data_IF_692221734225
#
_entry.id   IF_692221734225
#
_cell.length_a   1.000
_cell.length_b   1.000
_cell.length_c   1.000
_cell.angle_alpha   90.00
_cell.angle_beta   90.00
_cell.angle_gamma   90.00
#
_symmetry.space_group_name_H-M   'P 1'
#
loop_
_entity.id
_entity.type
_entity.pdbx_description
1 polymer ?
#
# COMPACT_ATOMS: atom_id res chain seq x y z
N UNK A 1 17.18 -1.03 -2.55
CA UNK A 1 16.85 0.10 -0.96
C UNK A 1 16.76 0.99 -1.36
N UNK A 2 17.70 1.55 -1.79
CA UNK A 2 16.88 3.21 -2.07
C UNK A 2 16.05 3.73 -2.57
N UNK A 3 15.18 2.80 -3.72
CA UNK A 3 14.16 3.49 -4.06
C UNK A 3 12.58 3.35 -3.00
N UNK A 4 13.33 2.37 -2.17
CA UNK A 4 11.59 2.26 -1.69
C UNK A 4 11.94 3.43 -0.26
N UNK A 5 13.08 3.92 -0.03
CA UNK A 5 13.04 4.90 0.95
C UNK A 5 12.88 6.31 0.45
N UNK A 6 12.64 6.70 -1.24
CA UNK A 6 13.63 7.93 -1.90
C UNK A 6 11.47 7.99 -1.89
N UNK A 7 10.91 7.09 -2.44
CA UNK A 7 9.14 7.18 -2.45
C UNK A 7 8.31 6.23 -2.31
N UNK A 8 8.52 4.77 -2.24
CA UNK A 8 7.79 4.31 -1.69
C UNK A 8 6.80 4.17 -0.06
N UNK A 9 8.15 4.08 0.45
CA UNK A 9 7.76 4.22 1.96
C UNK A 9 6.63 5.38 2.23
N UNK A 10 7.15 6.52 1.52
CA UNK A 10 6.00 7.72 1.33
C UNK A 10 4.57 7.13 1.52
N UNK A 11 4.93 6.87 -0.14
CA UNK A 11 3.46 5.99 -0.69
C UNK A 11 2.20 5.45 -0.08
N UNK A 12 3.30 4.75 0.99
CA UNK A 12 2.83 3.18 1.46
C UNK A 12 2.05 4.03 2.63
N UNK A 13 3.01 4.50 3.46
CA UNK A 13 2.00 5.27 4.81
C UNK A 13 1.01 6.46 3.86
N UNK A 14 0.98 6.98 2.75
CA UNK A 14 -0.12 8.00 2.15
C UNK A 14 -1.34 7.19 1.90
N UNK A 15 -1.33 5.74 1.32
CA UNK A 15 -2.20 5.25 0.69
C UNK A 15 -2.87 4.39 1.65
N UNK A 16 -2.46 4.11 2.67
CA UNK A 16 -2.71 3.13 4.14
C UNK A 16 -3.42 4.05 4.82
N UNK A 17 -3.09 5.24 5.37
CA UNK A 17 -4.14 6.33 5.80
C UNK A 17 -5.12 6.49 5.16
N UNK A 18 -5.23 6.96 4.19
CA UNK A 18 -6.15 7.27 3.12
C UNK A 18 -7.14 6.30 3.14
N UNK A 19 -7.06 5.13 2.16
CA UNK A 19 -8.20 4.05 2.37
C UNK A 19 -8.12 3.25 3.48
N UNK A 20 -7.41 2.77 4.74
CA UNK A 20 -8.13 2.24 5.73
C UNK A 20 -8.05 3.00 7.06
N UNK A 21 -6.96 3.38 7.77
CA UNK A 21 -6.76 4.43 8.92
C UNK A 21 -8.09 5.55 9.25
N UNK A 22 -8.34 6.09 7.77
CA UNK A 22 -9.41 6.73 8.07
C UNK A 22 -10.33 6.28 8.24
N UNK A 23 -11.47 5.03 8.15
CA UNK A 23 -12.42 4.50 8.04
C UNK A 23 -12.82 5.05 10.05
N UNK A 24 -11.73 4.88 10.72
CA UNK A 24 -11.64 5.15 12.26
C UNK A 24 -11.93 6.16 12.28
N UNK A 25 -11.55 7.42 11.70
CA UNK A 25 -11.69 8.56 11.94
C UNK A 25 -12.97 8.72 11.31
N UNK A 26 -13.61 8.47 10.07
CA UNK A 26 -15.05 8.98 9.91
C UNK A 26 -16.44 8.51 10.76
N UNK A 27 -15.51 7.87 11.75
CA UNK A 27 -16.81 7.66 12.79
C UNK A 27 -16.60 8.76 13.76
N UNK A 28 -15.68 9.85 14.26
CA UNK A 28 -15.79 11.00 14.89
C UNK A 28 -16.30 11.97 14.75
N UNK A 29 -16.78 12.86 15.64
CA UNK A 29 -17.64 14.32 15.06
C UNK A 29 -16.82 14.84 14.65
N UNK A 30 -17.39 16.14 13.72
CA UNK A 30 -16.61 16.93 13.19
C UNK A 30 -15.59 17.85 14.11
N UNK A 31 -16.07 18.31 15.68
CA UNK A 31 -15.79 18.82 16.77
C UNK A 31 -14.20 17.86 17.00
N UNK A 32 -14.50 16.49 17.10
CA UNK A 32 -12.93 15.48 17.27
C UNK A 32 -12.08 15.51 16.29
N UNK A 33 -12.78 15.50 15.09
CA UNK A 33 -11.32 15.83 13.65
C UNK A 33 -11.26 17.18 13.67
N UNK A 34 -11.61 17.95 14.27
CA UNK A 34 -11.11 19.72 13.82
C UNK A 34 -10.02 19.77 14.95
N UNK A 35 -10.12 18.97 16.40
CA UNK A 35 -9.12 19.37 17.18
C UNK A 35 -8.17 18.17 17.34
N UNK A 36 -8.51 16.85 16.34
CA UNK A 36 -7.20 16.33 15.61
C UNK A 36 -6.30 17.13 14.98
N UNK A 37 -6.89 17.47 13.65
CA UNK A 37 -6.05 18.21 13.13
C UNK A 37 -5.31 19.25 13.34
N UNK A 38 -5.86 20.46 14.61
CA UNK A 38 -5.17 21.73 15.09
C UNK A 38 -4.36 20.72 15.86
N UNK A 39 -4.21 19.78 16.25
CA UNK A 39 -3.23 18.70 17.16
C UNK A 39 -1.55 18.53 16.73
N UNK A 40 -1.94 18.72 15.04
CA UNK A 40 -0.78 18.58 14.18
C UNK A 40 0.06 19.75 14.02
N UNK A 41 1.04 20.04 14.10
CA UNK A 41 2.10 21.27 13.96
C UNK A 41 2.10 21.75 12.92
N UNK A 42 2.92 20.52 11.96
CA UNK A 42 2.62 20.91 10.60
C UNK A 42 1.88 21.53 9.74
N UNK A 43 1.85 22.58 9.33
CA UNK A 43 0.16 22.76 8.99
C UNK A 43 0.46 22.24 7.00
N UNK A 44 1.31 22.12 6.35
CA UNK A 44 1.35 20.95 5.59
C UNK A 44 0.87 19.53 5.42
N UNK A 45 1.58 19.22 6.76
CA UNK A 45 0.60 17.67 6.94
C UNK A 45 -0.54 17.59 7.33
N UNK A 46 -0.81 18.77 8.05
CA UNK A 46 -2.14 18.77 8.78
C UNK A 46 -3.27 18.46 7.47
N UNK A 47 -3.55 19.53 6.26
CA UNK A 47 -4.07 19.85 5.11
C UNK A 47 -3.51 18.71 4.25
N UNK A 48 -2.70 17.80 4.28
CA UNK A 48 -2.88 16.45 3.48
C UNK A 48 -3.52 15.38 4.43
N UNK A 49 -3.31 15.39 5.73
CA UNK A 49 -4.34 14.77 6.48
C UNK A 49 -5.76 14.99 6.13
N UNK A 50 -5.70 16.32 6.29
CA UNK A 50 -7.52 16.53 5.91
C UNK A 50 -7.94 15.83 4.55
N UNK A 51 -7.59 16.54 4.06
CA UNK A 51 -7.29 16.10 2.17
C UNK A 51 -7.77 14.45 2.39
N UNK A 52 -6.92 13.67 2.81
CA UNK A 52 -6.96 12.49 2.72
C UNK A 52 -8.01 11.48 3.57
N UNK A 53 -8.60 12.14 4.80
CA UNK A 53 -9.93 11.97 5.46
C UNK A 53 -10.57 12.47 4.86
N UNK A 54 -10.91 13.66 4.12
CA UNK A 54 -12.07 14.14 3.37
C UNK A 54 -12.70 13.14 2.52
N UNK A 55 -11.43 12.91 1.33
CA UNK A 55 -11.48 12.62 -0.02
C UNK A 55 -10.87 11.17 0.11
N UNK A 56 -10.53 10.39 0.97
CA UNK A 56 -9.40 9.54 0.79
C UNK A 56 -8.71 9.00 -0.49
N UNK A 57 -9.15 8.21 -1.37
CA UNK A 57 -7.78 7.74 -2.38
C UNK A 57 -8.00 9.23 -3.53
N UNK A 58 -9.09 9.87 -3.65
CA UNK A 58 -9.44 10.65 -4.43
C UNK A 58 -8.38 11.71 -4.35
N UNK A 59 -7.53 12.08 -2.67
CA UNK A 59 -7.00 13.57 -2.96
C UNK A 59 -6.42 13.36 -3.52
N UNK A 60 -5.56 14.59 -4.27
CA UNK A 60 -4.72 14.38 -5.34
C UNK A 60 -2.96 14.10 -4.98
N UNK A 61 -2.66 14.14 -3.70
CA UNK A 61 -1.49 13.66 -2.91
C UNK A 61 -1.30 12.15 -2.75
N UNK A 62 -2.80 11.67 -2.57
CA UNK A 62 -2.76 9.89 -2.63
C UNK A 62 -2.94 9.76 -4.20
N UNK A 63 -3.23 10.43 -4.81
CA UNK A 63 -3.03 9.72 -6.86
C UNK A 63 -1.84 9.28 -6.99
N UNK A 64 -1.19 10.51 -6.55
CA UNK A 64 0.20 10.51 -7.07
C UNK A 64 0.96 9.35 -6.07
N UNK A 65 0.62 8.80 -5.11
CA UNK A 65 0.90 8.09 -3.80
C UNK A 65 0.63 6.33 -4.80
N UNK A 66 0.16 6.17 -5.54
CA UNK A 66 -0.75 5.72 -6.12
C UNK A 66 -0.06 5.02 -7.35
N UNK A 67 0.12 5.81 -8.23
CA UNK A 67 0.96 6.08 -9.45
C UNK A 67 2.31 5.84 -8.82
N UNK A 68 3.50 5.91 -7.94
CA UNK A 68 4.22 5.67 -7.16
C UNK A 68 4.76 4.43 -6.78
N UNK A 69 3.33 3.39 -6.65
CA UNK A 69 2.85 2.15 -5.95
C UNK A 69 3.42 1.49 -7.28
N UNK A 70 2.25 1.83 -8.93
CA UNK A 70 2.03 1.19 -9.69
C UNK A 70 3.58 1.32 -10.55
N UNK A 71 4.26 1.98 -10.15
CA UNK A 71 5.90 2.48 -11.10
C UNK A 71 6.83 1.64 -10.38
N UNK A 72 6.55 1.26 -9.10
CA UNK A 72 7.45 -0.13 -7.92
C UNK A 72 7.25 -1.02 -8.61
N UNK A 73 5.59 -1.06 -9.14
CA UNK A 73 5.71 -2.70 -9.44
C UNK A 73 5.93 -3.05 -10.56
N UNK A 74 5.94 -1.76 -11.10
CA UNK A 74 6.46 -2.09 -12.72
C UNK A 74 7.88 -2.23 -12.85
N UNK A 75 8.49 -1.71 -11.76
CA UNK A 75 10.22 -2.36 -11.52
C UNK A 75 10.45 -3.12 -11.21
N UNK A 76 9.79 -4.08 -10.28
CA UNK A 76 9.78 -5.61 -9.62
C UNK A 76 9.16 -6.13 -10.81
N UNK A 77 8.27 -6.05 -11.98
CA UNK A 77 8.14 -6.74 -12.61
C UNK A 77 9.66 -6.96 -13.78
N UNK A 78 9.57 -5.98 -14.43
CA UNK A 78 10.93 -5.71 -15.29
C UNK A 78 11.93 -6.80 -14.21
N UNK A 79 12.57 -6.37 -12.85
CA UNK A 79 13.74 -6.94 -12.57
C UNK A 79 13.38 -8.96 -12.06
N UNK A 80 12.38 -9.12 -12.36
CA UNK A 80 11.68 -10.52 -11.85
C UNK A 80 11.24 -11.27 -13.28
N UNK A 81 11.34 -10.95 -14.44
CA UNK A 81 11.89 -11.42 -16.05
C UNK A 81 12.97 -11.74 -16.11
N UNK A 82 13.95 -11.25 -15.58
CA UNK A 82 15.26 -11.37 -15.75
C UNK A 82 16.06 -12.68 -14.24
N UNK A 83 14.86 -13.03 -13.30
CA UNK A 83 16.14 -13.62 -11.85
C UNK A 83 14.41 -13.64 -11.29
N UNK A 84 14.87 -14.78 -10.65
CA UNK A 84 13.40 -15.92 -9.72
C UNK A 84 13.71 -14.58 -8.34
N UNK A 85 14.34 -13.50 -8.35
CA UNK A 85 14.40 -12.47 -6.66
C UNK A 85 14.91 -11.14 -7.53
N UNK A 86 14.32 -10.26 -7.07
CA UNK A 86 14.71 -8.90 -7.18
C UNK A 86 16.25 -8.29 -7.74
N UNK A 87 16.87 -9.06 -6.72
CA UNK A 87 18.55 -9.04 -7.56
C UNK A 87 19.36 -10.23 -7.61
N UNK A 88 18.43 -10.94 -8.25
CA UNK A 88 19.01 -12.31 -8.99
C UNK A 88 18.44 -13.85 -8.59
N UNK A 89 19.09 -14.82 -8.27
CA UNK A 89 18.32 -16.16 -8.37
C UNK A 89 18.15 -16.84 -6.96
N UNK A 90 18.49 -15.85 -5.95
CA UNK A 90 18.13 -16.04 -4.42
C UNK A 90 17.73 -15.26 -3.60
N UNK A 91 16.78 -14.93 -2.77
CA UNK A 91 16.33 -14.79 -2.32
C UNK A 91 17.48 -13.77 -1.12
N UNK A 92 16.57 -12.21 -0.89
CA UNK A 92 18.01 -11.54 -0.87
C UNK A 92 16.87 -10.47 0.11
N UNK A 93 17.64 -9.45 0.91
CA UNK A 93 17.11 -8.54 1.76
C UNK A 93 16.15 -7.23 0.50
N UNK A 94 16.17 -7.23 -0.45
CA UNK A 94 15.63 -6.87 -1.41
C UNK A 94 14.27 -7.35 -1.25
N UNK A 95 13.72 -8.41 -1.58
CA UNK A 95 12.45 -9.48 -1.49
C UNK A 95 12.22 -8.97 -0.04
N UNK A 96 12.77 -9.34 1.05
CA UNK A 96 12.45 -8.66 2.70
C UNK A 96 11.55 -7.57 2.75
N UNK A 97 12.14 -6.84 2.40
CA UNK A 97 11.70 -5.36 1.97
C UNK A 97 10.68 -4.95 1.30
N UNK A 98 10.52 -5.33 -0.06
CA UNK A 98 9.72 -6.20 -0.47
C UNK A 98 7.79 -6.05 -0.25
N UNK A 99 8.48 -7.47 0.28
CA UNK A 99 7.00 -7.89 0.61
C UNK A 99 6.15 -7.31 1.55
N UNK A 100 6.83 -6.56 2.72
CA UNK A 100 6.06 -5.69 3.32
C UNK A 100 4.85 -4.60 2.43
N UNK A 101 5.45 -4.00 1.48
CA UNK A 101 4.84 -3.21 1.00
C UNK A 101 4.35 -4.16 -0.31
N UNK A 102 4.26 -4.96 -0.71
CA UNK A 102 3.42 -5.56 -1.21
C UNK A 102 2.00 -6.71 -0.62
N UNK A 103 2.32 -6.94 0.37
CA UNK A 103 1.48 -7.68 1.13
C UNK A 103 0.76 -6.15 1.87
N UNK A 104 1.15 -4.84 2.19
CA UNK A 104 0.04 -4.01 2.16
C UNK A 104 -0.67 -3.18 1.26
N UNK A 105 0.11 -3.31 0.00
CA UNK A 105 -0.86 -3.09 -1.03
C UNK A 105 -2.02 -3.77 -1.55
N UNK A 106 -1.93 -5.27 -1.38
CA UNK A 106 -2.85 -6.15 -0.82
C UNK A 106 -4.04 -5.83 0.34
N UNK A 107 -3.52 -5.47 1.53
CA UNK A 107 -4.54 -5.66 2.17
C UNK A 107 -5.28 -4.19 2.39
N UNK A 108 -4.76 -3.06 1.04
CA UNK A 108 -5.78 -2.17 0.94
C UNK A 108 -6.18 -1.88 -0.22
N UNK A 109 -6.62 -3.31 -1.15
CA UNK A 109 -7.68 -3.56 -2.22
C UNK A 109 -6.71 -2.89 -3.43
N UNK A 110 -5.25 -2.84 -3.75
CA UNK A 110 -4.26 -2.48 -4.85
C UNK A 110 -3.60 -4.20 -5.54
N UNK A 111 -4.33 -5.03 -5.01
CA UNK A 111 -3.83 -6.31 -6.03
C UNK A 111 -4.00 -6.24 -7.36
N UNK A 112 -4.66 -5.29 -8.08
CA UNK A 112 -5.09 -5.14 -9.11
C UNK A 112 -3.46 -4.11 -10.05
N UNK A 113 -2.79 -3.92 -8.92
CA UNK A 113 -1.43 -3.39 -9.80
C UNK A 113 -0.78 -4.88 -10.61
N UNK A 114 -1.15 -5.74 -9.75
CA UNK A 114 -0.15 -6.82 -10.54
C UNK A 114 -0.94 -8.27 -10.94
N UNK A 115 -2.40 -8.23 -10.60
CA UNK A 115 -2.79 -9.55 -10.95
C UNK A 115 -3.01 -10.27 -12.46
N UNK A 116 -3.49 -9.22 -13.26
CA UNK A 116 -4.02 -9.30 -14.29
C UNK A 116 -2.67 -8.97 -15.41
N UNK A 117 -2.13 -8.41 -15.26
CA UNK A 117 -0.91 -7.58 -15.46
C UNK A 117 0.73 -7.61 -15.98
N UNK A 118 1.54 -8.23 -14.49
CA UNK A 118 2.79 -8.55 -14.05
C UNK A 118 2.54 -9.83 -13.33
N UNK A 119 2.92 -10.96 -14.49
CA UNK A 119 2.96 -12.50 -13.87
C UNK A 119 4.17 -12.78 -13.20
N UNK A 120 5.16 -11.83 -13.23
CA UNK A 120 6.40 -12.47 -12.53
C UNK A 120 6.60 -11.88 -11.19
N UNK A 121 5.41 -10.78 -10.70
CA UNK A 121 4.99 -10.33 -9.67
C UNK A 121 4.35 -11.54 -8.78
N UNK A 122 3.79 -11.88 -10.07
CA UNK A 122 2.44 -13.08 -9.10
C UNK A 122 3.11 -14.54 -8.91
N UNK A 123 3.97 -14.54 -9.60
CA UNK A 123 5.10 -15.80 -9.60
C UNK A 123 5.88 -15.91 -8.28
N UNK A 124 6.84 -14.43 -8.25
CA UNK A 124 7.42 -14.13 -6.97
C UNK A 124 6.64 -14.06 -5.70
N UNK A 125 5.52 -13.25 -5.73
CA UNK A 125 4.64 -13.44 -4.69
C UNK A 125 4.32 -14.65 -4.21
N UNK A 126 3.68 -15.70 -4.86
CA UNK A 126 3.89 -16.94 -4.48
C UNK A 126 5.06 -17.81 -4.37
N UNK A 127 6.31 -17.72 -4.49
CA UNK A 127 7.89 -18.29 -3.91
C UNK A 127 8.00 -17.56 -2.59
N UNK A 128 7.24 -16.60 -2.51
CA UNK A 128 7.31 -15.77 -0.64
C UNK A 128 6.44 -16.11 0.00
N UNK A 129 5.56 -16.78 -0.10
CA UNK A 129 4.74 -16.92 0.52
C UNK A 129 4.79 -18.50 1.26
N UNK A 130 5.36 -19.68 0.23
CA UNK A 130 5.71 -20.64 0.03
C UNK A 130 7.17 -21.09 1.15
N UNK A 131 7.77 -19.88 1.68
CA UNK A 131 9.12 -19.65 2.62
C UNK A 131 7.90 -19.75 3.78
N UNK A 132 8.72 -21.11 4.94
CA UNK A 132 8.39 -21.19 6.26
C UNK A 132 8.38 -19.78 6.92
N UNK A 133 9.12 -19.21 6.52
CA UNK A 133 9.77 -17.65 7.55
C UNK A 133 8.11 -16.90 7.38
N UNK A 134 7.40 -16.49 5.96
CA UNK A 134 6.31 -16.08 5.98
C UNK A 134 5.18 -16.06 6.63
N UNK A 135 4.75 -17.30 7.41
CA UNK A 135 3.75 -17.38 8.41
C UNK A 135 4.06 -16.46 9.70
N UNK A 136 5.27 -17.16 9.93
CA UNK A 136 5.46 -16.92 11.07
C UNK A 136 6.49 -15.36 11.86
N UNK A 137 6.47 -14.52 10.11
CA UNK A 137 6.81 -13.41 10.06
C UNK A 137 5.62 -12.15 9.65
N UNK A 138 4.71 -12.76 9.37
CA UNK A 138 3.59 -11.94 8.74
C UNK A 138 2.57 -12.60 9.11
N UNK A 139 1.93 -13.54 8.60
CA UNK A 139 0.83 -14.40 9.04
C UNK A 139 0.26 -14.49 10.59
N UNK A 140 0.89 -14.96 11.55
CA UNK A 140 0.50 -15.42 13.00
C UNK A 140 0.64 -13.65 13.60
N UNK A 141 1.36 -12.80 13.13
CA UNK A 141 1.07 -11.46 13.53
C UNK A 141 -0.44 -10.65 13.33
N UNK A 142 -0.89 -11.35 12.08
CA UNK A 142 -2.08 -10.41 12.09
C UNK A 142 -3.35 -11.52 13.09
N UNK A 143 -3.44 -9.89 13.74
CA UNK A 143 -4.52 -9.96 14.52
C UNK A 143 -6.07 -9.71 14.62
N UNK A 144 -7.23 -9.58 15.79
CA UNK A 144 -8.20 -9.98 15.14
C UNK A 144 -8.68 -8.06 15.08
N UNK A 145 -7.36 -7.33 15.53
CA UNK A 145 -7.65 -5.74 15.52
C UNK A 145 -7.06 -5.40 14.43
N UNK A 146 -5.98 -6.42 13.81
CA UNK A 146 -5.74 -5.69 11.99
C UNK A 146 -6.38 -6.01 11.54
N UNK A 147 -7.93 -7.20 11.39
CA UNK A 147 -8.59 -7.32 10.31
C UNK A 147 -9.74 -6.25 10.18
N UNK A 148 -10.08 -5.55 11.35
CA UNK A 148 -11.13 -4.49 11.58
C UNK A 148 -10.61 -3.73 11.11
N UNK A 149 -9.18 -3.12 11.30
CA UNK A 149 -8.58 -2.14 10.62
C UNK A 149 -8.69 -2.22 9.66
N UNK A 150 -8.10 -3.17 8.91
CA UNK A 150 -8.00 -3.08 7.25
C UNK A 150 -9.51 -3.79 6.50
N UNK A 151 -10.76 -3.68 7.30
CA UNK A 151 -11.97 -3.94 6.88
C UNK A 151 -12.65 -2.67 6.32
N UNK A 152 -12.30 -2.58 5.21
CA UNK A 152 -12.70 -1.26 4.18
C UNK A 152 -13.39 -1.93 2.53
N UNK A 153 -13.73 -0.56 2.01
CA UNK A 153 -14.84 -0.85 1.51
C UNK A 153 -14.14 -1.37 -0.34
N UNK A 154 -13.50 -2.43 -0.34
CA UNK A 154 -12.71 -3.11 -1.07
C UNK A 154 -12.80 -2.61 -2.60
N UNK A 155 -14.15 -3.29 -2.86
CA UNK A 155 -14.51 -3.35 -4.94
C UNK A 155 -14.38 -1.66 -5.19
N UNK A 156 -14.88 -1.03 -4.21
CA UNK A 156 -14.87 0.40 -4.18
C UNK A 156 -13.16 1.01 -4.68
N UNK A 157 -12.24 0.43 -3.81
CA UNK A 157 -10.82 0.89 -3.69
C UNK A 157 -10.40 0.20 -4.91
N UNK A 158 -10.40 -0.73 -5.14
CA UNK A 158 -9.89 -1.30 -6.51
C UNK A 158 -10.51 -0.66 -7.43
N UNK A 159 -11.93 0.23 -7.86
CA UNK A 159 -12.24 0.51 -9.14
C UNK A 159 -11.33 1.79 -9.02
N UNK A 160 -11.53 2.67 -8.16
CA UNK A 160 -10.72 3.82 -7.78
C UNK A 160 -9.43 3.70 -8.36
N UNK A 161 -8.57 2.98 -7.82
CA UNK A 161 -7.36 2.61 -8.36
C UNK A 161 -6.90 2.85 -9.87
N UNK A 162 -7.81 1.81 -10.62
CA UNK A 162 -8.25 1.36 -11.41
C UNK A 162 -8.11 2.62 -12.89
N UNK A 163 -9.14 3.24 -12.28
CA UNK A 163 -9.54 4.98 -12.67
C UNK A 163 -8.06 5.55 -12.67
N UNK A 164 -7.28 5.87 -11.26
CA UNK A 164 -6.55 6.44 -11.40
C UNK A 164 -5.35 6.08 -12.22
N UNK A 165 -4.77 5.06 -12.40
CA UNK A 165 -4.08 4.37 -13.58
C UNK A 165 -4.50 4.06 -14.97
N UNK A 166 -5.52 4.33 -15.44
CA UNK A 166 -6.56 4.32 -16.71
C UNK A 166 -6.20 2.64 -17.34
N UNK A 167 -6.36 2.06 -16.13
CA UNK A 167 -6.46 0.11 -16.61
C UNK A 167 -7.79 -0.27 -16.30
N UNK A 168 -7.85 -1.07 -17.49
CA UNK A 168 -9.35 -1.59 -17.28
C UNK A 168 -9.03 -2.96 -16.63
#
# INVERSE_FOLDING_TARGET
>A
MKKVDDYLHGACSTVTFAIAFRQGLLKKTPEELEARFKSIPDPGYRERQRLSVMHGIAAPHVEQAVKNYDKYIDEMETALSQSSYLVGDEYSLADLAATSYVNRAEMIAMEGLWINHRPHVVDWLRRIRERPSYDRAITDYFTGADKERFDIPRDETARKVREILRIN
#
